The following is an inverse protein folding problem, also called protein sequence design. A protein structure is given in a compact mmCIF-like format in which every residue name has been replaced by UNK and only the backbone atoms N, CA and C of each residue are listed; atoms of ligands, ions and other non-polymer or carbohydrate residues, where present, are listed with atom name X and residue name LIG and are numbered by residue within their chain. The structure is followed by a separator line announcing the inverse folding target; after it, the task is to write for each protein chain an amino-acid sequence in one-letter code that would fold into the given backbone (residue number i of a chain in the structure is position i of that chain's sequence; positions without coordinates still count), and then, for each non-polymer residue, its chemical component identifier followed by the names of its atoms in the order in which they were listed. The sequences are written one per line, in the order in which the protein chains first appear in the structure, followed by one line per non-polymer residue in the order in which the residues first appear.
data_IF_519068475383
#
_entry.id   IF_519068475383
#
_cell.length_a   1.000
_cell.length_b   1.000
_cell.length_c   1.000
_cell.angle_alpha   90.00
_cell.angle_beta   90.00
_cell.angle_gamma   90.00
#
_symmetry.space_group_name_H-M   'P 1'
#
loop_
_entity.id
_entity.type
_entity.pdbx_description
1 polymer ?
#
# COMPACT_ATOMS: atom_id res chain seq x y z
N UNK A 1 -7.17 8.53 -25.09
CA UNK A 1 -7.02 8.66 -23.36
C UNK A 1 -8.32 7.44 -22.45
N UNK A 2 -8.51 6.96 -23.05
CA UNK A 2 -8.96 6.13 -22.25
C UNK A 2 -7.76 4.78 -21.67
N UNK A 3 -6.86 4.26 -22.93
CA UNK A 3 -5.63 3.47 -22.67
C UNK A 3 -4.86 4.25 -21.38
N UNK A 4 -4.64 5.07 -21.38
CA UNK A 4 -3.64 6.31 -20.04
C UNK A 4 -4.31 6.07 -19.09
N UNK A 5 -5.94 6.25 -18.91
CA UNK A 5 -6.06 5.56 -17.61
C UNK A 5 -6.15 4.36 -17.48
N UNK A 6 -6.39 3.45 -18.00
CA UNK A 6 -5.78 2.14 -17.39
C UNK A 6 -4.28 1.66 -17.32
N UNK A 7 -3.69 2.57 -17.57
CA UNK A 7 -1.85 2.32 -17.76
C UNK A 7 -1.42 3.02 -16.49
N UNK A 8 -2.54 3.86 -16.00
CA UNK A 8 -2.41 4.82 -14.70
C UNK A 8 -2.75 3.69 -13.49
N UNK A 9 -4.19 2.66 -13.56
CA UNK A 9 -4.74 1.96 -12.55
C UNK A 9 -3.60 0.73 -12.80
N UNK A 10 -2.78 0.52 -13.58
CA UNK A 10 -2.23 -0.83 -13.60
C UNK A 10 -0.79 -0.50 -12.81
N UNK A 11 -0.53 1.17 -13.10
CA UNK A 11 1.15 1.71 -12.35
C UNK A 11 0.38 1.90 -11.00
N UNK A 12 -0.31 2.12 -10.56
CA UNK A 12 -1.01 2.62 -8.80
C UNK A 12 -0.82 1.05 -8.56
N UNK A 13 -1.61 -0.47 -9.02
CA UNK A 13 -1.66 -1.43 -8.62
C UNK A 13 0.14 -1.97 -8.30
N UNK A 14 0.86 -1.76 -9.28
CA UNK A 14 2.61 -2.37 -9.20
C UNK A 14 2.95 -1.60 -8.27
N UNK A 15 2.84 -0.16 -8.19
CA UNK A 15 3.75 0.49 -7.02
C UNK A 15 3.08 0.07 -5.42
N UNK A 16 1.79 0.01 -5.37
CA UNK A 16 0.57 -0.94 -3.78
C UNK A 16 1.23 -1.85 -3.24
N UNK A 17 1.62 -2.76 -4.46
CA UNK A 17 2.24 -4.18 -4.67
C UNK A 17 3.91 -4.06 -4.30
N UNK A 18 4.19 -3.74 -4.75
CA UNK A 18 5.74 -2.96 -4.60
C UNK A 18 6.16 -2.54 -2.90
N UNK A 19 5.03 -1.72 -2.52
CA UNK A 19 5.55 -1.14 -1.01
C UNK A 19 4.60 -2.01 -0.33
N UNK A 20 4.02 -2.81 -0.87
CA UNK A 20 3.09 -3.97 0.49
C UNK A 20 4.58 -4.80 0.43
N UNK A 21 5.42 -5.18 -0.78
CA UNK A 21 6.75 -6.20 -0.37
C UNK A 21 7.49 -5.67 0.42
N UNK A 22 7.75 -4.48 0.11
CA UNK A 22 8.76 -3.96 1.05
C UNK A 22 8.73 -3.68 2.53
N UNK A 23 7.43 -3.11 3.06
CA UNK A 23 6.82 -3.07 4.31
C UNK A 23 6.55 -4.36 4.81
N UNK A 24 6.43 -5.50 4.15
CA UNK A 24 6.69 -7.23 4.43
C UNK A 24 7.91 -7.71 4.73
N UNK A 25 8.85 -7.37 4.10
CA UNK A 25 9.86 -7.71 4.06
C UNK A 25 11.02 -7.01 5.29
N UNK A 26 10.85 -5.17 5.47
CA UNK A 26 11.57 -4.90 6.89
C UNK A 26 10.79 -4.98 7.73
N UNK A 27 9.35 -5.34 7.95
CA UNK A 27 8.34 -5.82 9.47
C UNK A 27 8.84 -7.74 9.59
N UNK A 28 9.55 -8.24 8.54
CA UNK A 28 9.79 -9.47 9.40
C UNK A 28 10.96 -9.78 10.62
N UNK A 29 9.99 -10.35 11.35
CA UNK A 29 10.84 -10.57 12.83
C UNK A 29 12.36 -11.43 12.51
N UNK A 30 13.41 -10.96 12.58
CA UNK A 30 14.58 -11.52 13.03
C UNK A 30 14.98 -13.09 13.44
N UNK A 31 14.73 -14.04 12.37
CA UNK A 31 15.08 -15.21 12.88
C UNK A 31 16.44 -15.70 13.33
N UNK A 32 16.69 -15.37 14.81
CA UNK A 32 17.93 -15.53 14.74
C UNK A 32 18.45 -16.97 15.65
N UNK A 33 19.55 -18.10 15.37
CA UNK A 33 19.47 -19.03 16.10
C UNK A 33 18.30 -19.97 16.09
N UNK A 34 17.43 -19.97 15.10
CA UNK A 34 16.28 -21.23 15.31
C UNK A 34 15.51 -20.70 15.92
N UNK A 35 15.10 -20.03 16.35
CA UNK A 35 13.67 -19.06 17.68
C UNK A 35 13.81 -17.96 17.15
N UNK A 36 12.16 -17.77 17.34
CA UNK A 36 11.67 -15.95 17.63
C UNK A 36 12.21 -15.48 18.73
N UNK A 37 12.90 -14.63 19.31
CA UNK A 37 12.34 -13.84 20.21
C UNK A 37 11.44 -14.17 21.49
N UNK A 38 11.24 -14.00 22.66
CA UNK A 38 10.55 -14.52 23.99
C UNK A 38 9.10 -14.98 23.20
N UNK A 39 8.03 -15.79 23.62
CA UNK A 39 6.98 -15.81 23.06
C UNK A 39 6.07 -14.66 23.19
N UNK A 40 6.35 -13.67 24.06
CA UNK A 40 5.22 -12.21 24.43
C UNK A 40 5.91 -11.53 23.52
N UNK A 41 7.10 -11.39 23.25
CA UNK A 41 7.72 -10.05 22.11
C UNK A 41 7.24 -10.80 20.79
N UNK A 42 7.28 -12.38 20.44
CA UNK A 42 6.24 -11.94 18.93
C UNK A 42 5.16 -11.76 19.18
N UNK A 43 4.68 -12.23 19.98
CA UNK A 43 3.21 -11.53 20.61
C UNK A 43 2.83 -10.15 20.32
N UNK A 44 3.57 -8.87 20.79
CA UNK A 44 3.73 -7.75 20.88
C UNK A 44 4.01 -7.30 19.51
N UNK A 45 4.82 -7.78 18.73
CA UNK A 45 5.35 -7.47 17.37
C UNK A 45 4.17 -7.45 16.65
N UNK A 46 3.38 -8.89 16.31
CA UNK A 46 2.42 -9.13 15.44
C UNK A 46 1.59 -8.49 15.78
N UNK A 47 1.04 -7.76 16.96
CA UNK A 47 -0.06 -6.57 17.35
C UNK A 47 0.52 -5.10 16.66
N UNK A 48 2.05 -5.16 16.96
CA UNK A 48 2.22 -3.79 16.31
C UNK A 48 2.41 -3.73 14.97
N UNK A 49 2.83 -4.50 14.45
CA UNK A 49 3.12 -5.03 12.83
C UNK A 49 1.57 -4.83 12.23
N UNK A 50 0.63 -5.18 12.91
CA UNK A 50 -0.89 -5.25 12.08
C UNK A 50 -1.58 -4.24 12.36
N UNK A 51 -1.43 -3.34 13.22
CA UNK A 51 -1.52 -1.80 13.47
C UNK A 51 -0.87 -0.83 12.31
N UNK A 52 0.52 -1.27 12.42
CA UNK A 52 0.79 -0.48 11.29
C UNK A 52 0.73 -1.22 9.85
N UNK A 53 0.65 -2.26 9.86
CA UNK A 53 0.48 -2.81 8.47
C UNK A 53 -1.47 -1.79 7.64
N UNK A 54 -2.01 -2.07 8.79
CA UNK A 54 -3.26 -1.27 8.91
C UNK A 54 -3.51 0.15 8.41
N UNK A 55 -2.28 1.10 9.14
CA UNK A 55 -2.60 2.29 8.63
C UNK A 55 -1.80 2.40 7.72
N UNK A 56 -0.52 1.67 6.66
CA UNK A 56 0.04 2.12 6.17
C UNK A 56 -0.77 1.50 4.38
N UNK A 57 -1.71 0.43 4.66
CA UNK A 57 -2.36 0.20 3.82
C UNK A 57 -3.53 1.07 3.42
N UNK A 58 -4.44 1.96 4.90
CA UNK A 58 -5.04 3.07 4.20
C UNK A 58 -4.64 4.12 4.21
N UNK A 59 -3.61 4.86 4.12
CA UNK A 59 -2.52 5.42 3.56
C UNK A 59 -2.46 5.65 2.05
N UNK A 60 -2.19 3.97 1.66
CA UNK A 60 -2.28 3.91 -0.05
C UNK A 60 -3.78 3.73 -0.69
N UNK A 61 -4.65 3.00 -0.28
CA UNK A 61 -6.13 3.26 -0.67
C UNK A 61 -6.13 4.61 -0.44
N UNK A 62 -6.26 5.64 0.53
CA UNK A 62 -6.70 6.67 0.45
C UNK A 62 -5.71 7.64 -0.70
N UNK A 63 -4.45 7.50 -1.14
CA UNK A 63 -3.50 7.84 -2.59
C UNK A 63 -4.28 7.60 -3.47
N UNK A 64 -4.45 5.86 -3.59
CA UNK A 64 -5.08 5.30 -4.97
C UNK A 64 -6.43 5.97 -5.59
N UNK A 65 -7.06 6.38 -3.96
CA UNK A 65 -8.86 7.05 -4.12
C UNK A 65 -8.71 8.68 -5.15
N UNK A 66 -7.46 8.92 -4.76
CA UNK A 66 -7.22 10.46 -4.83
C UNK A 66 -6.76 10.74 -6.00
N UNK A 67 -5.92 9.66 -7.04
CA UNK A 67 -5.55 9.77 -7.75
C UNK A 67 -6.27 9.35 -8.59
N UNK A 68 -7.04 8.50 -8.47
CA UNK A 68 -8.49 7.82 -9.20
C UNK A 68 -9.53 8.99 -9.45
N UNK A 69 -9.96 9.74 -8.45
CA UNK A 69 -11.06 11.14 -8.95
C UNK A 69 -10.09 12.15 -9.75
N UNK A 70 -8.90 12.43 -9.26
CA UNK A 70 -8.22 13.49 -10.30
C UNK A 70 -7.90 12.76 -11.55
N UNK A 71 -7.86 11.17 -12.26
CA UNK A 71 -8.10 10.69 -13.10
C UNK A 71 -9.17 10.53 -14.16
N UNK A 72 -10.15 10.87 -12.85
CA UNK A 72 -11.57 10.66 -13.77
C UNK A 72 -12.08 11.83 -13.50
N UNK A 73 -11.80 13.29 -12.85
CA UNK A 73 -12.40 14.56 -12.69
C UNK A 73 -11.83 14.90 -14.10
N UNK A 74 -10.82 14.78 -14.73
CA UNK A 74 -9.84 15.53 -15.25
C UNK A 74 -11.02 15.84 -16.85
N UNK A 75 -11.91 14.90 -17.13
CA UNK A 75 -12.49 14.50 -18.06
C UNK A 75 -14.12 15.75 -18.30
N UNK A 76 -14.32 16.46 -16.43
CA UNK A 76 -15.38 17.54 -16.46
C UNK A 76 -14.86 19.15 -17.20
N UNK A 77 -13.27 19.48 -17.01
CA UNK A 77 -13.03 20.79 -17.81
C UNK A 77 -12.92 20.80 -18.99
N UNK A 78 -12.53 19.56 -20.27
CA UNK A 78 -12.45 19.47 -21.60
C UNK A 78 -13.52 20.05 -22.23
N UNK A 79 -15.00 19.61 -21.86
CA UNK A 79 -15.87 19.53 -22.32
C UNK A 79 -16.68 20.60 -22.22
N UNK A 80 -16.66 21.69 -21.95
CA UNK A 80 -16.58 22.65 -22.04
C UNK A 80 -16.10 24.08 -22.69
N UNK A 81 -15.34 23.96 -23.28
CA UNK A 81 -14.92 24.50 -24.56
C UNK A 81 -15.49 24.20 -25.70
#
# INVERSE_FOLDING_TARGET
MKHIKIITLIFLIILSSIFGALVFDHMQMNFENGRYFDPESATVFHEQSIIGYSILLFICLLCVTILSINVFRGKLHLHKK
#
